data_IF_112254002412
#
_entry.id   IF_112254002412
#
_cell.length_a   1.000
_cell.length_b   1.000
_cell.length_c   1.000
_cell.angle_alpha   90.00
_cell.angle_beta   90.00
_cell.angle_gamma   90.00
#
_symmetry.space_group_name_H-M   'P 1'
#
loop_
_entity.id
_entity.type
_entity.pdbx_description
1 polymer ?
#
# COMPACT_ATOMS: atom_id res chain seq x y z
N UNK A 1 -25.87 -4.63 20.27
CA UNK A 1 -24.88 -4.62 19.31
C UNK A 1 -24.46 -5.92 17.89
N UNK A 2 -24.78 -5.42 17.30
CA UNK A 2 -24.49 -7.08 16.41
C UNK A 2 -23.47 -7.23 16.15
N UNK A 3 -22.26 -8.31 15.96
CA UNK A 3 -21.14 -8.63 16.16
C UNK A 3 -20.27 -8.97 14.86
N UNK A 4 -19.20 -8.43 14.21
CA UNK A 4 -18.37 -8.33 12.98
C UNK A 4 -17.27 -8.76 13.48
N UNK A 5 -16.55 -9.99 12.44
CA UNK A 5 -15.19 -10.55 12.80
C UNK A 5 -14.80 -10.16 11.86
N UNK A 6 -13.41 -9.34 11.63
CA UNK A 6 -12.66 -8.71 10.78
C UNK A 6 -11.18 -9.85 11.06
N UNK A 7 -11.19 -10.65 10.08
CA UNK A 7 -10.00 -11.33 9.50
C UNK A 7 -8.43 -10.74 9.26
N UNK A 8 -7.54 -10.64 9.27
CA UNK A 8 -6.75 -9.80 8.28
C UNK A 8 -5.95 -11.57 8.01
N UNK A 9 -6.02 -11.43 6.91
CA UNK A 9 -4.60 -12.75 6.53
C UNK A 9 -3.58 -12.63 5.63
N UNK A 10 -3.30 -11.72 5.42
CA UNK A 10 -1.94 -11.28 5.09
C UNK A 10 -2.17 -9.36 4.84
N UNK A 11 -1.22 -9.21 4.21
CA UNK A 11 -0.97 -7.65 3.64
C UNK A 11 -1.77 -6.99 2.82
N UNK A 12 -2.56 -7.21 2.02
CA UNK A 12 -3.16 -6.93 1.37
C UNK A 12 -4.86 -7.40 1.61
N UNK A 13 -4.71 -8.86 1.99
CA UNK A 13 -6.48 -9.68 1.79
C UNK A 13 -7.20 -9.57 2.87
N UNK A 14 -8.35 -9.02 3.63
CA UNK A 14 -8.96 -9.52 4.63
C UNK A 14 -9.94 -9.91 4.58
N UNK A 15 -10.95 -10.19 5.66
CA UNK A 15 -12.34 -11.29 5.56
C UNK A 15 -13.06 -10.51 6.47
N UNK A 16 -14.20 -10.43 6.24
CA UNK A 16 -15.29 -9.71 7.46
C UNK A 16 -16.81 -10.56 7.30
N UNK A 17 -16.44 -11.13 8.25
CA UNK A 17 -17.56 -11.95 9.16
C UNK A 17 -19.11 -11.83 9.69
N UNK A 18 -19.66 -12.29 9.42
CA UNK A 18 -21.26 -11.92 10.88
C UNK A 18 -22.10 -10.69 10.33
N UNK A 19 -21.85 -10.21 8.79
CA UNK A 19 -22.57 -9.35 8.35
C UNK A 19 -23.68 -9.60 7.81
N UNK A 20 -24.77 -8.92 7.71
CA UNK A 20 -25.93 -9.32 6.96
C UNK A 20 -26.24 -9.26 5.92
N UNK A 21 -27.10 -9.69 5.00
CA UNK A 21 -27.12 -10.07 4.04
C UNK A 21 -26.96 -8.38 3.26
N UNK A 22 -28.21 -7.90 4.03
CA UNK A 22 -28.22 -6.54 3.14
C UNK A 22 -26.67 -5.53 2.65
N UNK A 23 -26.16 -5.55 4.18
CA UNK A 23 -25.09 -4.59 4.48
C UNK A 23 -24.36 -5.21 3.41
N UNK A 24 -24.30 -6.52 3.17
CA UNK A 24 -23.07 -7.28 2.22
C UNK A 24 -23.33 -6.37 0.78
N UNK A 25 -24.92 -6.30 0.48
CA UNK A 25 -24.65 -6.05 -0.78
C UNK A 25 -24.63 -4.82 -1.02
N UNK A 26 -24.65 -3.49 0.08
CA UNK A 26 -24.59 -2.61 -0.17
C UNK A 26 -23.09 -1.99 -0.15
N UNK A 27 -22.56 -2.83 0.71
CA UNK A 27 -20.63 -2.62 0.49
C UNK A 27 -20.44 -3.07 -0.60
N UNK A 28 -20.92 -4.52 -1.58
CA UNK A 28 -20.73 -4.61 -2.67
C UNK A 28 -21.09 -3.75 -3.87
N UNK A 29 -22.47 -3.47 -3.60
CA UNK A 29 -22.47 -2.14 -4.71
C UNK A 29 -21.84 -0.83 -4.85
N UNK A 30 -21.17 -0.27 -3.55
CA UNK A 30 -20.12 0.97 -2.68
C UNK A 30 -18.98 0.87 -3.73
N UNK A 31 -18.28 -0.59 -3.46
CA UNK A 31 -17.18 -0.65 -4.11
C UNK A 31 -16.81 -1.45 -5.86
N UNK A 32 -18.08 -1.47 -6.14
CA UNK A 32 -18.22 -1.99 -7.67
C UNK A 32 -17.74 -0.61 -8.76
N UNK A 33 -16.63 -0.57 -9.05
CA UNK A 33 -16.35 0.66 -10.30
C UNK A 33 -16.72 -0.53 -11.60
N UNK A 34 -16.99 1.00 -12.64
CA UNK A 34 -16.63 0.73 -14.08
C UNK A 34 -15.31 0.72 -14.64
N UNK A 35 -15.11 -0.10 -15.58
CA UNK A 35 -14.01 0.24 -15.93
C UNK A 35 -13.64 0.76 -17.19
N UNK A 36 -12.52 1.94 -16.98
CA UNK A 36 -13.05 2.71 -18.35
C UNK A 36 -13.25 2.62 -19.11
N UNK A 37 -13.75 2.42 -20.46
CA UNK A 37 -13.47 1.70 -21.70
C UNK A 37 -14.11 0.11 -22.08
N UNK A 38 -14.59 -0.21 -21.09
CA UNK A 38 -15.04 -1.35 -20.91
C UNK A 38 -15.93 -1.66 -21.72
N UNK A 39 -17.09 -0.69 -22.09
CA UNK A 39 -18.59 -0.63 -23.34
C UNK A 39 -17.46 -1.47 -24.63
N UNK A 40 -16.55 -1.02 -25.08
CA UNK A 40 -15.90 -1.49 -26.14
C UNK A 40 -15.37 -2.33 -25.99
N UNK A 41 -14.30 -3.56 -24.93
CA UNK A 41 -14.30 -4.76 -24.88
C UNK A 41 -15.30 -6.21 -25.19
N UNK A 42 -14.50 -7.02 -26.20
CA UNK A 42 -15.96 -7.77 -26.80
C UNK A 42 -16.51 -8.78 -25.92
N UNK A 43 -15.77 -8.82 -24.06
CA UNK A 43 -16.43 -9.65 -23.41
C UNK A 43 -17.78 -8.54 -23.12
N UNK A 44 -18.00 -7.62 -22.37
CA UNK A 44 -18.93 -6.59 -22.65
C UNK A 44 -19.91 -6.80 -23.74
N UNK A 45 -19.43 -6.52 -25.03
CA UNK A 45 -20.38 -7.16 -25.67
C UNK A 45 -21.32 -7.78 -26.08
N UNK A 46 -20.58 -9.14 -26.05
CA UNK A 46 -21.22 -10.53 -25.70
C UNK A 46 -21.73 -10.71 -24.55
N UNK A 47 -22.05 -9.70 -23.66
CA UNK A 47 -22.98 -10.29 -22.54
C UNK A 47 -22.04 -10.78 -21.60
N UNK A 48 -20.70 -11.18 -21.57
CA UNK A 48 -20.46 -12.23 -20.63
C UNK A 48 -19.38 -11.33 -19.39
N UNK A 49 -19.26 -10.16 -19.49
CA UNK A 49 -19.13 -8.85 -17.84
C UNK A 49 -19.96 -7.90 -18.31
N UNK A 50 -20.34 -7.21 -17.60
CA UNK A 50 -21.18 -6.32 -17.18
C UNK A 50 -20.09 -4.62 -16.59
N UNK A 51 -18.70 -4.77 -16.80
CA UNK A 51 -17.90 -3.92 -17.27
C UNK A 51 -17.58 -3.50 -16.08
N UNK A 52 -17.94 -3.89 -15.23
CA UNK A 52 -17.02 -3.74 -13.67
C UNK A 52 -16.60 -4.47 -12.83
N UNK A 53 -15.61 -4.00 -11.94
CA UNK A 53 -14.48 -4.71 -11.31
C UNK A 53 -15.22 -4.46 -9.67
N UNK A 54 -15.55 -5.68 -8.88
CA UNK A 54 -15.63 -5.53 -7.52
C UNK A 54 -14.64 -5.27 -6.12
N UNK A 55 -14.35 -4.95 -5.34
CA UNK A 55 -13.59 -4.80 -4.37
C UNK A 55 -14.18 -5.44 -3.66
N UNK A 56 -15.14 -5.60 -2.75
CA UNK A 56 -15.72 -6.29 -1.89
C UNK A 56 -16.43 -7.04 -2.12
N UNK A 57 -16.34 -8.52 -1.83
CA UNK A 57 -17.36 -10.06 -2.23
C UNK A 57 -18.04 -10.20 -1.33
N UNK A 58 -18.96 -10.42 -1.88
CA UNK A 58 -20.45 -11.00 -0.99
C UNK A 58 -20.21 -11.76 -0.07
N UNK A 59 -19.41 -12.65 -0.12
CA UNK A 59 -18.71 -13.42 0.72
C UNK A 59 -17.62 -12.43 2.26
N UNK A 60 -17.74 -11.37 2.00
CA UNK A 60 -16.71 -10.53 2.86
C UNK A 60 -15.63 -10.54 2.47
N UNK A 61 -15.33 -11.07 1.50
CA UNK A 61 -13.53 -10.80 1.21
C UNK A 61 -13.53 -9.61 0.79
N UNK A 62 -12.34 -9.07 0.85
CA UNK A 62 -12.35 -7.31 0.26
C UNK A 62 -10.48 -7.21 0.74
N UNK A 63 -9.94 -5.70 0.59
CA UNK A 63 -8.32 -5.46 0.71
C UNK A 63 -8.72 -4.45 2.00
N UNK A 64 -6.90 -4.65 2.45
CA UNK A 64 -6.97 -3.52 3.61
C UNK A 64 -6.99 -2.25 3.58
N UNK A 65 -6.88 -2.31 2.22
CA UNK A 65 -7.03 -0.29 1.90
C UNK A 65 -8.33 0.10 2.09
N UNK A 66 -8.94 -0.86 1.94
CA UNK A 66 -10.42 -0.24 1.73
C UNK A 66 -11.14 -0.22 3.43
N UNK A 67 -10.51 -0.69 4.38
CA UNK A 67 -11.26 -0.93 5.79
C UNK A 67 -11.76 0.49 6.16
N UNK A 68 -10.55 1.73 5.86
CA UNK A 68 -10.95 3.22 6.11
C UNK A 68 -12.26 3.45 5.69
N UNK A 69 -12.82 2.96 4.60
CA UNK A 69 -14.00 3.57 4.34
C UNK A 69 -15.26 2.07 4.57
N UNK A 70 -14.64 1.22 4.45
CA UNK A 70 -15.84 0.41 5.16
C UNK A 70 -16.43 0.19 6.60
N UNK A 71 -15.21 0.41 8.03
CA UNK A 71 -15.34 0.71 9.17
C UNK A 71 -16.20 1.58 9.50
N UNK A 72 -16.63 2.92 8.55
CA UNK A 72 -17.67 3.20 9.37
C UNK A 72 -18.98 3.30 9.20
N UNK A 73 -18.96 2.85 7.78
CA UNK A 73 -20.00 1.53 7.36
C UNK A 73 -20.72 1.11 8.04
N UNK A 74 -19.91 0.32 8.87
CA UNK A 74 -20.15 -0.68 9.84
C UNK A 74 -20.42 -0.15 11.01
N UNK A 75 -20.33 1.01 11.43
CA UNK A 75 -20.37 1.47 12.28
C UNK A 75 -22.09 2.47 12.66
N UNK A 76 -22.37 3.06 11.17
CA UNK A 76 -23.31 3.34 11.17
C UNK A 76 -24.68 2.17 11.46
N UNK A 77 -24.56 0.96 10.64
CA UNK A 77 -25.44 -0.38 11.45
C UNK A 77 -24.87 -0.48 12.65
N UNK A 78 -24.71 -0.22 13.49
CA UNK A 78 -24.59 -0.60 14.75
C UNK A 78 -23.58 -2.20 15.18
N UNK A 79 -22.50 -2.32 14.48
CA UNK A 79 -21.71 -3.34 14.26
C UNK A 79 -20.41 -3.01 15.48
N UNK A 80 -20.30 -3.75 16.23
CA UNK A 80 -18.91 -3.57 16.96
C UNK A 80 -17.86 -4.83 15.95
N UNK A 81 -16.93 -4.64 15.32
CA UNK A 81 -15.96 -4.90 15.08
C UNK A 81 -14.39 -5.66 15.83
N UNK A 82 -14.54 -7.20 16.02
CA UNK A 82 -13.78 -7.73 16.51
C UNK A 82 -12.59 -8.09 15.90
N UNK A 83 -11.38 -7.38 16.00
CA UNK A 83 -10.17 -7.87 15.38
C UNK A 83 -9.17 -9.00 15.07
N UNK A 84 -9.37 -10.03 14.41
CA UNK A 84 -7.81 -11.02 14.42
C UNK A 84 -7.20 -10.91 13.25
N UNK A 85 -5.90 -10.55 13.60
CA UNK A 85 -4.72 -10.90 12.82
C UNK A 85 -4.41 -11.74 12.56
N UNK A 86 -4.15 -12.69 11.62
CA UNK A 86 -3.19 -14.08 10.85
C UNK A 86 -1.90 -13.82 10.31
N UNK A 87 -1.71 -12.22 10.14
CA UNK A 87 -0.16 -12.30 10.18
C UNK A 87 0.86 -12.75 10.31
N UNK A 88 2.13 -13.50 9.85
CA UNK A 88 2.87 -13.72 10.63
C UNK A 88 4.17 -12.93 10.97
N UNK A 89 4.06 -11.27 10.44
CA UNK A 89 5.14 -10.74 10.90
C UNK A 89 4.18 -9.36 11.81
N UNK A 90 3.79 -9.75 12.84
CA UNK A 90 3.98 -8.50 13.84
C UNK A 90 5.47 -7.62 13.97
N UNK A 91 6.30 -7.48 13.09
CA UNK A 91 6.97 -6.87 13.60
C UNK A 91 6.96 -5.28 12.59
N UNK A 92 6.67 -3.96 13.64
CA UNK A 92 6.52 -3.01 13.83
C UNK A 92 7.74 -2.62 13.35
N UNK A 93 8.40 -2.30 12.29
CA UNK A 93 9.49 -1.54 11.68
C UNK A 93 9.42 -0.11 11.68
N UNK A 94 9.55 0.41 12.76
CA UNK A 94 10.03 2.42 12.78
C UNK A 94 11.36 2.01 12.27
N UNK A 95 11.17 2.93 11.10
CA UNK A 95 12.86 3.95 10.54
C UNK A 95 12.33 5.08 11.11
N UNK A 96 14.18 5.59 11.31
CA UNK A 96 14.21 7.09 11.01
C UNK A 96 13.71 8.08 10.18
N UNK A 97 13.59 9.49 10.58
CA UNK A 97 13.31 10.06 9.30
C UNK A 97 14.53 10.16 8.50
N UNK A 98 14.24 10.46 7.24
CA UNK A 98 15.82 10.51 6.20
C UNK A 98 15.77 12.32 6.27
N UNK A 99 17.02 13.14 6.11
CA UNK A 99 16.89 14.09 6.20
C UNK A 99 17.73 14.51 4.78
N UNK A 100 17.94 15.72 4.36
CA UNK A 100 18.60 16.41 3.17
C UNK A 100 19.87 15.89 3.58
N UNK A 101 20.65 15.66 4.24
CA UNK A 101 22.03 15.25 4.63
C UNK A 101 22.34 13.71 5.00
N UNK A 102 21.04 12.96 4.53
CA UNK A 102 21.46 11.95 4.92
C UNK A 102 22.55 10.71 4.33
N UNK A 103 22.34 11.13 3.06
CA UNK A 103 23.54 10.61 2.26
C UNK A 103 24.83 11.51 2.20
N UNK A 104 24.86 12.51 2.58
CA UNK A 104 26.45 13.27 2.58
C UNK A 104 27.78 12.92 2.68
N UNK A 105 27.78 11.27 3.22
CA UNK A 105 29.18 10.75 3.34
C UNK A 105 28.87 10.20 1.88
N UNK A 106 28.20 9.72 1.09
CA UNK A 106 28.54 9.50 -0.01
C UNK A 106 28.41 10.70 -1.18
N UNK A 107 29.48 10.07 -2.52
CA UNK A 107 30.17 11.32 -3.41
C UNK A 107 29.59 10.68 -4.67
N UNK A 108 29.05 11.80 -5.38
CA UNK A 108 28.38 11.71 -7.20
C UNK A 108 29.92 11.04 -7.78
N UNK A 109 29.48 10.11 -8.66
CA UNK A 109 29.97 9.08 -9.41
C UNK A 109 31.16 9.97 -10.33
N UNK A 110 32.25 9.76 -10.78
CA UNK A 110 33.18 10.83 -11.63
C UNK A 110 32.81 11.26 -12.94
N UNK A 111 31.70 10.70 -13.36
CA UNK A 111 30.67 10.61 -14.44
C UNK A 111 29.89 11.75 -14.53
N UNK A 112 29.60 11.90 -13.22
CA UNK A 112 28.46 12.34 -13.17
C UNK A 112 28.71 14.70 -13.35
N UNK A 113 28.23 15.19 -13.80
CA UNK A 113 28.42 16.59 -14.00
C UNK A 113 29.15 17.40 -12.61
N UNK A 114 28.52 16.45 -11.29
CA UNK A 114 28.61 17.25 -10.11
C UNK A 114 29.60 16.49 -9.41
N UNK A 115 30.45 15.57 -10.33
CA UNK A 115 31.59 14.46 -9.95
C UNK A 115 32.29 14.95 -8.13
N UNK A 116 32.43 14.38 -7.20
CA UNK A 116 33.00 14.24 -5.93
C UNK A 116 32.26 15.26 -5.07
N UNK A 117 30.96 16.00 -5.25
CA UNK A 117 30.42 16.34 -4.24
C UNK A 117 29.41 15.54 -3.78
N UNK A 118 29.22 15.91 -2.64
CA UNK A 118 28.16 14.94 -1.64
C UNK A 118 26.96 14.89 -1.85
N UNK A 119 26.07 13.54 -1.76
CA UNK A 119 24.65 13.35 -2.01
C UNK A 119 23.93 14.10 -1.22
N UNK A 120 23.35 14.87 -1.48
CA UNK A 120 22.45 15.93 -0.81
C UNK A 120 20.81 15.58 -1.30
N UNK A 121 19.71 15.27 -0.66
CA UNK A 121 18.43 15.08 -1.29
C UNK A 121 17.77 16.27 -1.19
N UNK A 122 16.76 16.22 -2.19
CA UNK A 122 16.25 17.88 -2.23
C UNK A 122 14.73 17.65 -1.22
N UNK A 123 14.67 19.21 -0.89
CA UNK A 123 13.07 18.85 0.23
C UNK A 123 11.70 17.96 -0.44
N UNK A 124 11.56 17.84 -1.49
CA UNK A 124 10.35 16.88 -1.90
C UNK A 124 10.79 15.32 -2.12
N UNK A 125 12.14 15.35 -1.97
CA UNK A 125 12.68 14.07 -2.09
C UNK A 125 12.65 13.42 -1.08
N UNK A 126 13.05 14.06 -0.12
CA UNK A 126 13.02 13.81 1.63
C UNK A 126 11.18 13.78 2.27
N UNK A 127 10.97 14.55 1.58
CA UNK A 127 9.13 14.53 1.89
C UNK A 127 8.75 13.09 1.19
N UNK A 128 9.12 12.91 -0.38
CA UNK A 128 8.38 11.62 -1.02
C UNK A 128 9.10 10.13 -0.02
N UNK A 129 10.88 9.89 0.52
CA UNK A 129 10.90 9.23 1.04
C UNK A 129 9.76 8.72 2.86
N UNK A 130 10.08 9.56 3.49
CA UNK A 130 9.65 10.19 4.57
C UNK A 130 7.84 9.65 4.44
N UNK A 131 7.38 9.69 3.45
CA UNK A 131 5.97 9.59 3.47
C UNK A 131 5.64 8.00 3.04
N UNK A 132 6.42 6.95 2.35
CA UNK A 132 6.94 5.69 2.18
C UNK A 132 7.23 5.45 3.76
N UNK A 133 8.35 5.76 4.14
CA UNK A 133 8.27 4.68 5.29
C UNK A 133 7.49 5.30 6.34
N UNK A 134 6.49 6.20 6.29
CA UNK A 134 5.34 5.84 6.96
C UNK A 134 3.88 5.17 6.64
N UNK A 135 4.41 5.08 5.58
CA UNK A 135 2.72 4.09 4.35
C UNK A 135 3.86 3.45 3.34
N UNK A 136 4.18 2.63 3.61
CA UNK A 136 4.28 2.14 2.39
C UNK A 136 4.11 1.27 1.44
N UNK A 137 2.95 1.41 1.50
CA UNK A 137 1.68 0.85 0.49
C UNK A 137 0.97 2.20 0.48
N UNK A 138 1.76 2.90 -0.43
CA UNK A 138 1.61 4.44 -1.31
C UNK A 138 1.63 3.94 -2.69
N UNK A 139 0.74 5.22 -3.37
CA UNK A 139 1.35 5.68 -5.09
C UNK A 139 2.02 6.52 -4.59
N UNK A 140 3.33 6.35 -5.58
CA UNK A 140 3.71 7.81 -5.53
C UNK A 140 4.41 8.18 -7.37
N UNK A 141 3.31 9.58 -7.27
CA UNK A 141 3.22 10.18 -8.52
C UNK A 141 4.97 11.40 -8.74
N UNK A 142 5.94 10.69 -9.34
CA UNK A 142 7.16 11.97 -9.23
C UNK A 142 7.44 12.26 -10.96
N UNK A 143 7.36 13.44 -11.03
CA UNK A 143 7.21 13.89 -12.28
C UNK A 143 8.82 13.52 -13.29
N UNK A 144 8.69 13.57 -14.36
CA UNK A 144 10.14 13.16 -15.04
C UNK A 144 11.07 14.26 -14.97
N UNK A 145 12.32 13.49 -14.81
CA UNK A 145 13.24 14.20 -14.62
C UNK A 145 13.84 14.91 -12.70
N UNK A 146 12.60 14.32 -11.91
CA UNK A 146 12.81 15.11 -10.38
C UNK A 146 13.67 13.88 -9.92
N UNK A 147 14.73 12.80 -10.49
CA UNK A 147 15.21 12.52 -9.57
C UNK A 147 15.18 11.17 -8.95
N UNK A 148 14.37 10.50 -9.35
CA UNK A 148 13.30 9.16 -9.30
C UNK A 148 14.49 7.92 -8.66
N UNK A 149 15.23 7.74 -9.58
CA UNK A 149 16.69 6.84 -8.73
C UNK A 149 16.93 7.18 -8.24
N UNK A 150 17.45 8.26 -7.26
CA UNK A 150 17.95 9.02 -5.93
C UNK A 150 17.40 8.81 -5.03
N UNK A 151 15.79 8.94 -5.33
CA UNK A 151 14.41 8.86 -4.61
C UNK A 151 14.52 7.16 -3.97
N UNK A 152 14.36 6.38 -5.77
CA UNK A 152 13.86 4.85 -4.92
C UNK A 152 15.23 4.36 -4.14
N UNK A 153 16.84 5.05 -4.29
CA UNK A 153 17.82 4.06 -4.14
C UNK A 153 17.83 4.43 -2.34
N UNK A 154 17.41 5.72 -2.00
CA UNK A 154 17.19 5.81 -0.42
C UNK A 154 16.10 5.43 -0.11
N UNK A 155 15.02 5.18 -0.56
CA UNK A 155 14.11 3.94 -0.15
C UNK A 155 14.42 2.70 0.22
N UNK A 156 15.23 1.98 -0.81
CA UNK A 156 16.07 0.65 -0.82
C UNK A 156 17.04 0.65 0.36
N UNK A 157 17.59 1.77 0.40
CA UNK A 157 19.17 1.47 1.32
C UNK A 157 18.18 1.98 2.91
N UNK A 158 17.28 2.84 2.84
CA UNK A 158 16.86 2.65 4.51
C UNK A 158 16.37 1.58 5.28
N UNK A 159 15.65 0.62 3.70
CA UNK A 159 15.42 -1.18 4.59
C UNK A 159 16.67 -1.95 4.34
N UNK A 160 17.44 -1.89 3.79
CA UNK A 160 18.87 -2.39 4.07
C UNK A 160 19.82 -2.15 5.09
N UNK A 161 19.55 -1.06 5.65
CA UNK A 161 20.49 -0.51 6.49
C UNK A 161 19.74 -1.12 7.72
N UNK A 162 19.25 -1.30 8.04
CA UNK A 162 18.13 -1.91 9.21
C UNK A 162 17.75 -3.33 9.52
N UNK A 163 17.98 -3.93 10.09
CA UNK A 163 17.98 -5.59 10.85
C UNK A 163 16.82 -5.82 10.18
N UNK A 164 15.85 -5.63 9.47
CA UNK A 164 15.06 -6.41 7.88
C UNK A 164 15.97 -6.30 6.91
N UNK A 165 16.73 -5.65 6.66
CA UNK A 165 17.75 -5.55 5.09
C UNK A 165 18.49 -6.82 5.54
N UNK A 166 19.50 -6.95 6.60
CA UNK A 166 20.13 -8.22 7.67
C UNK A 166 19.58 -9.56 7.44
N UNK A 167 18.01 -9.55 7.49
CA UNK A 167 17.53 -10.49 7.96
C UNK A 167 17.47 -11.33 6.37
N UNK A 168 16.52 -10.14 5.16
CA UNK A 168 16.31 -10.55 3.87
C UNK A 168 17.75 -10.91 2.85
N UNK A 169 18.82 -10.74 3.49
CA UNK A 169 19.77 -10.93 2.93
C UNK A 169 20.54 -12.34 3.25
N UNK A 170 20.23 -12.67 4.88
CA UNK A 170 20.77 -13.82 5.30
C UNK A 170 19.54 -14.84 5.01
N UNK A 171 18.10 -14.90 4.52
CA UNK A 171 17.01 -15.68 3.76
C UNK A 171 17.46 -15.80 2.80
N UNK A 172 17.95 -14.75 2.02
CA UNK A 172 18.49 -15.00 0.32
C UNK A 172 19.42 -15.49 0.07
N UNK A 173 20.69 -15.45 1.19
CA UNK A 173 22.09 -15.94 0.41
C UNK A 173 22.11 -17.61 0.67
N UNK A 174 21.53 -18.20 -0.07
CA UNK A 174 21.75 -19.44 -0.47
C UNK A 174 22.55 -20.11 -2.00
#
# INVERSE_FOLDING_TARGET
MKQALLHIKDEVNVKIEGLELDVRKKLVDMFKFEVPGARYMPAVRLGRWDGKVGYFQLGGSTYINLLDDILPVLEQYNYDVQLEDYREYERNFKFDKVAEDSYSHLVWDPTHPIAGQPIMLRDYQVEIVNKFLSNPQCLQEIATGAGKCVTFDSQINVKIDSEFGEFLLNKYKK
#
